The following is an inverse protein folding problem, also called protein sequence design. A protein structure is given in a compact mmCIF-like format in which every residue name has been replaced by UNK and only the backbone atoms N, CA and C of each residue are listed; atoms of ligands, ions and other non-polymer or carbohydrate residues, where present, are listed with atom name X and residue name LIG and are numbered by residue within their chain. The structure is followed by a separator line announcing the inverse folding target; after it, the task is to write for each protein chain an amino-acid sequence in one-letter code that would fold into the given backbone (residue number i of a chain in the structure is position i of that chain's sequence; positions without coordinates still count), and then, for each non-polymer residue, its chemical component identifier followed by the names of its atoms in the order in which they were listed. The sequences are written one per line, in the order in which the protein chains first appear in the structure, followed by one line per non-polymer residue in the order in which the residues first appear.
data_IF_097282363853
#
_entry.id   IF_097282363853
#
_cell.length_a   1.000
_cell.length_b   1.000
_cell.length_c   1.000
_cell.angle_alpha   90.00
_cell.angle_beta   90.00
_cell.angle_gamma   90.00
#
_symmetry.space_group_name_H-M   'P 1'
#
loop_
_entity.id
_entity.type
_entity.pdbx_description
1 polymer ?
#
# COMPACT_ATOMS: atom_id res chain seq x y z
N UNK A 1 -3.49 6.64 15.57
CA UNK A 1 -4.15 7.83 14.57
C UNK A 1 -3.54 8.74 14.28
N UNK A 2 -3.02 8.50 12.92
CA UNK A 2 -1.75 9.70 12.51
C UNK A 2 -2.38 9.65 11.21
N UNK A 3 -2.12 11.31 10.74
CA UNK A 3 -2.46 11.33 9.31
C UNK A 3 -1.38 10.47 8.84
N UNK A 4 -1.66 10.20 7.40
CA UNK A 4 -0.04 9.40 6.67
C UNK A 4 -0.59 9.65 5.28
N UNK A 5 0.06 10.68 4.57
CA UNK A 5 -0.30 10.49 3.01
C UNK A 5 0.54 9.99 2.22
N UNK A 6 0.77 9.42 1.27
CA UNK A 6 1.61 8.67 0.47
C UNK A 6 1.11 9.09 -0.90
N UNK A 7 2.73 9.29 -1.88
CA UNK A 7 2.52 9.24 -3.29
C UNK A 7 1.79 8.32 -3.74
N UNK A 8 0.93 8.66 -4.82
CA UNK A 8 0.45 7.57 -5.97
C UNK A 8 1.72 6.56 -6.79
N UNK A 9 1.98 5.83 -7.15
CA UNK A 9 2.95 5.62 -8.33
C UNK A 9 1.89 5.19 -9.92
N UNK A 10 2.88 5.57 -10.81
CA UNK A 10 1.67 5.68 -11.95
C UNK A 10 0.79 4.38 -11.89
N UNK A 11 1.20 2.88 -11.76
CA UNK A 11 0.58 1.94 -11.50
C UNK A 11 -0.42 2.04 -10.35
N UNK A 12 -0.54 2.42 -8.98
CA UNK A 12 -1.87 2.58 -8.28
C UNK A 12 -2.59 3.81 -9.10
N UNK A 13 -2.21 5.08 -9.66
CA UNK A 13 -2.92 6.10 -10.38
C UNK A 13 -3.90 5.65 -11.46
N UNK A 14 -3.55 4.73 -12.09
CA UNK A 14 -4.14 3.73 -13.45
C UNK A 14 -5.27 3.05 -12.16
N UNK A 15 -5.04 2.38 -11.59
CA UNK A 15 -5.62 1.35 -10.59
C UNK A 15 -7.12 2.54 -10.20
N UNK A 16 -6.90 3.59 -9.26
CA UNK A 16 -7.46 4.13 -8.72
C UNK A 16 -8.40 4.88 -9.77
N UNK A 17 -7.68 5.45 -10.84
CA UNK A 17 -8.68 6.00 -11.98
C UNK A 17 -9.72 5.31 -12.57
N UNK A 18 -9.49 4.17 -12.84
CA UNK A 18 -10.16 3.08 -13.30
C UNK A 18 -11.02 3.02 -12.61
N UNK A 19 -11.18 2.80 -11.11
CA UNK A 19 -12.67 3.07 -10.01
C UNK A 19 -12.98 4.37 -10.32
N UNK A 20 -12.59 4.98 -10.18
CA UNK A 20 -12.88 7.00 -9.60
C UNK A 20 -14.19 6.79 -11.28
N UNK A 21 -14.11 6.46 -12.64
CA UNK A 21 -15.00 6.41 -13.40
C UNK A 21 -16.27 6.17 -13.25
N UNK A 22 -16.62 5.53 -12.28
CA UNK A 22 -17.58 5.20 -11.51
C UNK A 22 -18.25 6.10 -10.82
N UNK A 23 -20.34 6.22 -10.47
CA UNK A 23 -20.66 7.38 -9.89
C UNK A 23 -20.55 6.43 -8.38
N UNK A 24 -19.61 6.22 -7.66
CA UNK A 24 -19.18 5.46 -6.50
C UNK A 24 -18.86 5.93 -5.07
N UNK A 25 -19.38 5.87 -4.31
CA UNK A 25 -18.78 6.81 -2.77
C UNK A 25 -17.64 6.44 -2.49
N UNK A 26 -17.23 5.14 -2.52
CA UNK A 26 -16.10 4.44 -2.23
C UNK A 26 -15.03 4.23 -3.74
N UNK A 27 -14.06 3.98 -3.07
CA UNK A 27 -12.87 3.73 -4.20
C UNK A 27 -13.58 2.08 -4.75
N UNK A 28 -13.63 1.25 -3.46
CA UNK A 28 -13.65 0.08 -3.14
C UNK A 28 -15.05 0.07 -2.98
N UNK A 29 -16.20 0.23 -4.03
CA UNK A 29 -17.30 -0.14 -3.08
C UNK A 29 -18.27 -1.63 -3.22
N UNK A 30 -18.82 -1.38 -2.75
CA UNK A 30 -19.79 -3.14 -2.46
C UNK A 30 -20.85 -3.13 -3.78
N UNK A 31 -20.63 -4.28 -4.34
CA UNK A 31 -21.60 -4.27 -5.10
C UNK A 31 -22.90 -4.89 -4.84
N UNK A 32 -23.05 -5.01 -3.51
CA UNK A 32 -24.28 -5.71 -2.80
C UNK A 32 -24.87 -4.81 -2.11
N UNK A 33 -23.90 -3.95 -1.41
CA UNK A 33 -24.41 -2.84 -0.41
C UNK A 33 -24.05 -1.54 -0.93
N UNK A 34 -24.55 -0.63 -2.02
CA UNK A 34 -23.94 0.32 -2.88
C UNK A 34 -23.36 1.35 -2.09
N UNK A 35 -23.58 1.63 -0.89
CA UNK A 35 -22.83 3.07 0.07
C UNK A 35 -21.77 2.58 1.18
N UNK A 36 -21.98 1.17 0.77
CA UNK A 36 -20.82 0.77 1.63
C UNK A 36 -19.40 0.13 0.80
N UNK A 37 -18.18 0.05 1.74
CA UNK A 37 -17.27 -0.44 1.44
C UNK A 37 -17.36 -1.42 1.01
N UNK A 38 -16.54 -2.18 0.42
CA UNK A 38 -16.12 -3.53 -0.29
C UNK A 38 -15.89 -4.14 1.52
N UNK A 39 -15.91 -5.68 1.95
CA UNK A 39 -15.13 -6.17 3.10
C UNK A 39 -14.11 -6.63 2.42
N UNK A 40 -12.97 -6.38 2.93
CA UNK A 40 -11.55 -6.92 2.17
C UNK A 40 -10.93 -8.34 2.65
N UNK A 41 -11.45 -8.44 3.68
CA UNK A 41 -10.93 -10.41 4.02
C UNK A 41 -12.00 -11.06 3.33
N UNK A 42 -12.86 -10.61 2.86
CA UNK A 42 -13.72 -11.92 1.94
C UNK A 42 -13.26 -11.74 0.34
N UNK A 43 -12.49 -10.39 -0.29
CA UNK A 43 -11.42 -10.27 -1.08
C UNK A 43 -10.42 -11.22 -1.24
N UNK A 44 -9.85 -11.15 0.23
CA UNK A 44 -8.40 -11.83 0.14
C UNK A 44 -8.33 -13.34 0.11
N UNK A 45 -9.77 -13.64 0.53
CA UNK A 45 -10.59 -15.01 0.59
C UNK A 45 -10.43 -15.57 -0.79
N UNK A 46 -10.67 -14.30 -1.46
CA UNK A 46 -11.50 -15.33 -2.79
C UNK A 46 -10.32 -15.70 -3.73
N UNK A 47 -9.23 -14.39 -3.29
CA UNK A 47 -7.68 -14.59 -4.16
C UNK A 47 -7.01 -15.87 -3.50
N UNK A 48 -6.88 -16.13 -2.88
CA UNK A 48 -6.30 -16.95 -2.08
C UNK A 48 -6.79 -18.21 -2.58
N UNK A 49 -8.00 -18.48 -2.50
CA UNK A 49 -8.08 -19.72 -3.08
C UNK A 49 -8.07 -19.65 -4.54
N UNK A 50 -8.38 -18.76 -5.47
CA UNK A 50 -8.04 -19.16 -6.64
C UNK A 50 -6.51 -19.16 -7.16
N UNK A 51 -5.53 -18.64 -5.61
CA UNK A 51 -3.86 -18.57 -6.16
C UNK A 51 -3.51 -19.86 -5.86
N UNK A 52 -4.09 -20.47 -4.28
CA UNK A 52 -3.77 -21.82 -4.03
C UNK A 52 -3.15 -21.34 -3.02
N UNK A 53 -3.08 -20.23 -1.85
CA UNK A 53 -2.40 -20.33 -0.55
C UNK A 53 -3.13 -19.14 -0.17
N UNK A 54 -2.92 -19.22 1.51
CA UNK A 54 -4.08 -18.32 1.98
C UNK A 54 -2.75 -16.73 2.53
N UNK A 55 -3.12 -15.62 2.04
CA UNK A 55 -2.76 -14.93 2.51
C UNK A 55 -3.31 -13.53 3.34
N UNK A 56 -2.73 -12.37 3.62
CA UNK A 56 -3.55 -11.37 4.32
C UNK A 56 -2.90 -9.83 3.83
N UNK A 57 -3.81 -8.78 4.11
CA UNK A 57 -3.28 -7.78 4.17
C UNK A 57 -1.76 -7.67 5.14
N UNK A 58 -1.56 -7.98 6.09
CA UNK A 58 -0.25 -7.87 6.76
C UNK A 58 0.87 -8.71 6.15
N UNK A 59 0.27 -9.90 5.36
CA UNK A 59 1.42 -10.20 4.44
C UNK A 59 1.87 -9.52 3.24
N UNK A 60 0.70 -8.81 3.09
CA UNK A 60 1.32 -7.88 1.78
C UNK A 60 2.31 -6.72 2.01
N UNK A 61 2.19 -6.10 3.60
CA UNK A 61 2.50 -5.32 4.27
C UNK A 61 4.12 -5.47 4.44
N UNK A 62 4.27 -6.94 4.47
CA UNK A 62 5.57 -7.73 5.18
C UNK A 62 6.68 -7.67 3.92
N UNK A 63 5.69 -8.26 2.99
CA UNK A 63 6.03 -7.93 1.29
C UNK A 63 6.52 -7.12 0.74
N UNK A 64 5.98 -5.71 1.02
CA UNK A 64 6.71 -4.55 0.30
C UNK A 64 7.96 -4.52 1.25
N UNK A 65 7.79 -4.30 3.15
CA UNK A 65 8.96 -4.15 3.58
C UNK A 65 9.94 -5.07 3.53
N UNK A 66 10.00 -6.15 3.11
CA UNK A 66 11.09 -6.95 2.38
C UNK A 66 11.45 -6.47 1.22
N UNK A 67 10.72 -6.41 0.65
CA UNK A 67 11.63 -5.97 -1.13
C UNK A 67 12.06 -4.99 -1.02
N UNK A 68 11.85 -3.61 -0.21
CA UNK A 68 12.32 -2.35 0.11
C UNK A 68 13.88 -2.96 0.75
N UNK A 69 13.61 -3.34 1.64
CA UNK A 69 15.20 -4.13 2.17
C UNK A 69 15.70 -4.45 1.62
N UNK A 70 15.53 -5.61 0.61
CA UNK A 70 16.17 -6.14 -0.77
C UNK A 70 16.87 -5.26 -1.52
N UNK A 71 16.35 -3.91 -1.49
CA UNK A 71 16.36 -2.71 -2.66
C UNK A 71 17.28 -2.05 -1.66
N UNK A 72 17.88 -2.33 -1.02
CA UNK A 72 18.70 -1.43 0.32
C UNK A 72 18.09 -0.11 1.01
N UNK A 73 16.73 -0.27 1.28
CA UNK A 73 16.17 0.96 2.27
C UNK A 73 16.34 0.08 3.31
N UNK A 74 16.73 1.62 4.75
CA UNK A 74 17.00 1.39 6.05
C UNK A 74 15.49 1.11 6.71
N UNK A 75 15.63 0.68 7.86
CA UNK A 75 14.40 0.60 8.42
C UNK A 75 13.54 1.63 8.35
N UNK A 76 14.09 3.21 8.99
CA UNK A 76 13.55 4.07 9.43
C UNK A 76 13.03 4.34 7.68
N UNK A 77 13.56 4.44 6.70
CA UNK A 77 13.29 4.41 5.59
C UNK A 77 11.44 3.78 4.56
N UNK A 78 11.83 1.84 5.32
CA UNK A 78 10.84 1.17 5.27
C UNK A 78 9.35 1.70 6.22
N UNK A 79 9.94 2.19 7.73
CA UNK A 79 8.99 2.84 8.44
C UNK A 79 7.93 4.21 8.02
N UNK A 80 8.40 4.92 7.43
CA UNK A 80 7.91 6.19 6.89
C UNK A 80 6.81 5.72 5.41
N UNK A 81 7.42 4.43 4.45
CA UNK A 81 6.65 4.36 3.78
C UNK A 81 5.03 3.57 4.55
N UNK A 82 5.43 2.94 6.00
CA UNK A 82 4.31 1.88 6.41
C UNK A 82 3.58 2.80 7.56
N UNK A 83 4.22 4.00 7.76
CA UNK A 83 3.70 4.68 8.79
C UNK A 83 3.98 3.90 9.97
N UNK A 84 5.18 3.25 10.23
CA UNK A 84 5.41 2.92 12.10
C UNK A 84 5.57 4.19 12.78
N UNK A 85 5.34 4.04 14.39
CA UNK A 85 5.74 5.10 14.90
C UNK A 85 6.95 4.97 15.53
N UNK A 86 7.71 5.80 15.78
CA UNK A 86 9.01 5.96 15.83
C UNK A 86 9.28 6.88 16.97
N UNK A 87 10.56 6.79 18.19
CA UNK A 87 10.37 7.38 19.10
C UNK A 87 11.74 8.61 18.69
N UNK A 88 12.24 8.27 17.57
CA UNK A 88 12.93 9.15 17.07
C UNK A 88 12.40 10.57 16.10
N UNK A 89 12.80 11.38 16.47
CA UNK A 89 11.97 12.69 15.68
C UNK A 89 12.37 12.81 14.58
N UNK A 90 13.84 13.36 14.67
CA UNK A 90 14.37 14.17 13.51
C UNK A 90 14.43 13.18 12.55
N UNK A 91 14.94 11.96 12.54
CA UNK A 91 15.37 11.16 11.10
C UNK A 91 13.88 11.02 10.52
N UNK A 92 12.54 10.83 11.47
CA UNK A 92 11.46 10.47 10.72
C UNK A 92 10.88 11.58 9.81
N UNK A 93 11.33 13.02 10.62
CA UNK A 93 10.70 14.07 9.26
C UNK A 93 11.58 13.96 7.58
N UNK A 94 12.68 13.88 8.02
CA UNK A 94 13.67 13.94 6.86
C UNK A 94 13.28 13.16 5.71
N UNK A 95 12.93 11.19 6.59
CA UNK A 95 12.09 10.23 5.68
C UNK A 95 10.85 10.32 4.93
N UNK A 96 9.99 10.86 5.47
CA UNK A 96 8.95 11.41 5.26
C UNK A 96 8.32 12.34 4.26
N UNK A 97 9.48 12.60 3.36
CA UNK A 97 9.03 13.47 2.36
C UNK A 97 8.20 12.79 1.06
N UNK A 98 7.53 13.22 0.09
CA UNK A 98 6.46 12.94 -0.80
C UNK A 98 7.41 12.26 -1.64
N UNK A 99 8.62 12.84 -2.21
CA UNK A 99 9.33 12.93 -3.38
C UNK A 99 10.61 11.24 -2.53
N UNK A 100 10.84 11.06 -1.77
CA UNK A 100 11.56 9.69 -1.08
C UNK A 100 10.57 8.68 -0.86
N UNK A 101 9.27 9.09 -0.46
CA UNK A 101 8.44 7.96 -0.48
C UNK A 101 7.90 7.08 -1.98
N UNK A 102 7.75 8.55 -2.60
CA UNK A 102 7.59 8.29 -4.05
C UNK A 102 8.61 6.89 -4.22
N UNK A 103 9.76 7.40 -4.39
CA UNK A 103 10.87 6.39 -4.70
C UNK A 103 10.86 5.04 -4.28
N UNK A 104 10.40 5.08 -2.78
CA UNK A 104 10.31 3.80 -2.49
C UNK A 104 9.51 2.82 -2.95
N UNK A 105 8.72 3.86 -3.18
CA UNK A 105 7.47 2.43 -3.73
C UNK A 105 7.22 2.29 -4.97
N UNK A 106 8.16 3.26 -5.89
CA UNK A 106 8.48 2.66 -7.29
C UNK A 106 9.83 1.82 -7.22
N UNK A 107 10.30 1.83 -6.40
CA UNK A 107 11.67 0.46 -6.55
C UNK A 107 10.87 -0.73 -6.17
N UNK A 108 9.71 -0.59 -4.99
CA UNK A 108 9.19 -1.77 -4.69
C UNK A 108 8.81 -2.77 -5.73
N UNK A 109 7.82 -1.62 -6.38
CA UNK A 109 6.97 -2.17 -7.59
C UNK A 109 8.35 -2.68 -8.52
N UNK A 110 8.93 -1.81 -8.93
CA UNK A 110 10.42 -2.96 -10.18
C UNK A 110 10.74 -3.74 -9.71
N UNK A 111 10.99 -4.05 -7.85
CA UNK A 111 11.08 -5.43 -7.64
C UNK A 111 10.36 -6.36 -7.83
N UNK A 112 8.98 -6.24 -7.31
CA UNK A 112 7.89 -7.25 -7.02
C UNK A 112 7.51 -7.50 -9.18
N UNK A 113 7.86 -6.93 -9.93
CA UNK A 113 7.18 -6.89 -10.94
C UNK A 113 8.13 -7.63 -12.06
N UNK A 114 9.65 -7.40 -11.98
CA UNK A 114 10.36 -7.44 -12.97
C UNK A 114 10.98 -9.26 -12.54
#
# INVERSE_FOLDING_TARGET
NRDHTLPMTENTKLIFERRMSQDNKFVFQSNIQKLKPITASKTFKRVSEEIGFTFTAHDLRRTLATVAAERGYDINSIGAVLNHSRQGVTESYIQRTQTRLRQILKDVEDGLFK
#
